data_IF_826370090335
#
_entry.id   IF_826370090335
#
_cell.length_a   1.000
_cell.length_b   1.000
_cell.length_c   1.000
_cell.angle_alpha   90.00
_cell.angle_beta   90.00
_cell.angle_gamma   90.00
#
_symmetry.space_group_name_H-M   'P 1'
#
loop_
_entity.id
_entity.type
_entity.pdbx_description
1 polymer ?
#
# COMPACT_ATOMS: atom_id res chain seq x y z
N UNK A 1 -26.45 7.50 -3.73
CA UNK A 1 -25.68 6.50 -3.06
C UNK A 1 -26.50 5.37 -2.29
N UNK A 2 -27.11 3.74 -3.52
CA UNK A 2 -28.14 2.91 -2.71
C UNK A 2 -27.13 1.70 -2.70
N UNK A 3 -27.54 0.88 -1.46
CA UNK A 3 -26.45 -0.20 -0.97
C UNK A 3 -27.68 -1.39 -1.96
N UNK A 4 -26.87 -2.10 -2.32
CA UNK A 4 -27.57 -3.19 -3.08
C UNK A 4 -27.62 -4.37 -2.19
N UNK A 5 -26.22 -4.87 -2.03
CA UNK A 5 -26.10 -5.76 -1.31
C UNK A 5 -24.37 -5.36 -0.18
N UNK A 6 -25.01 -6.28 0.94
CA UNK A 6 -24.12 -7.01 1.84
C UNK A 6 -23.55 -8.11 1.85
N UNK A 7 -22.14 -7.89 2.69
CA UNK A 7 -21.73 -9.46 2.86
C UNK A 7 -21.11 -9.77 1.56
N UNK A 8 -20.93 -9.36 0.54
CA UNK A 8 -20.17 -10.27 -0.68
C UNK A 8 -18.84 -9.90 -0.54
N UNK A 9 -18.18 -11.60 -0.98
CA UNK A 9 -17.10 -11.99 -1.38
C UNK A 9 -16.36 -11.62 -2.51
N UNK A 10 -15.43 -10.88 -2.77
CA UNK A 10 -14.74 -10.12 -3.54
C UNK A 10 -13.02 -10.73 -3.69
N UNK A 11 -12.54 -11.22 -5.30
CA UNK A 11 -11.27 -11.61 -5.24
C UNK A 11 -10.37 -10.42 -5.81
N UNK A 12 -9.40 -10.61 -4.25
CA UNK A 12 -8.32 -9.11 -4.61
C UNK A 12 -6.57 -10.19 -4.89
N UNK A 13 -5.86 -9.17 -5.40
CA UNK A 13 -4.80 -10.07 -5.51
C UNK A 13 -3.73 -10.64 -4.71
N UNK A 14 -4.88 -10.58 -3.18
CA UNK A 14 -4.17 -11.23 -1.80
C UNK A 14 -5.18 -12.50 -1.45
N UNK A 15 -6.00 -12.06 -2.40
CA UNK A 15 -7.25 -13.76 -2.15
C UNK A 15 -8.87 -13.17 -1.95
N UNK A 16 -9.63 -13.79 -1.05
CA UNK A 16 -11.32 -13.51 -1.22
C UNK A 16 -11.32 -12.62 0.06
N UNK A 17 -11.62 -11.73 -0.39
CA UNK A 17 -12.25 -10.25 0.44
C UNK A 17 -13.46 -10.57 1.12
N UNK A 18 -14.10 -11.35 2.32
CA UNK A 18 -15.18 -11.20 2.76
C UNK A 18 -16.31 -9.79 3.18
N UNK A 19 -17.20 -9.83 3.09
CA UNK A 19 -18.19 -8.49 3.62
C UNK A 19 -17.87 -7.19 2.92
N UNK A 20 -17.28 -7.08 1.58
CA UNK A 20 -17.56 -6.18 0.74
C UNK A 20 -19.55 -5.70 0.68
N UNK A 21 -19.60 -4.72 0.05
CA UNK A 21 -20.82 -4.05 -0.16
C UNK A 21 -21.21 -3.19 -1.60
N UNK A 22 -21.94 -3.70 -2.13
CA UNK A 22 -22.10 -3.62 -3.48
C UNK A 22 -23.34 -1.98 -3.57
N UNK A 23 -22.93 -0.88 -3.89
CA UNK A 23 -23.78 0.17 -4.16
C UNK A 23 -23.96 0.47 -5.22
N UNK A 24 -25.02 1.49 -5.74
CA UNK A 24 -25.29 2.50 -6.66
C UNK A 24 -25.56 3.52 -6.39
N UNK A 25 -24.06 4.14 -7.01
CA UNK A 25 -23.70 5.96 -6.89
C UNK A 25 -24.60 6.37 -8.43
N UNK A 26 -24.98 7.78 -8.34
CA UNK A 26 -25.70 8.16 -8.93
C UNK A 26 -24.50 9.79 -9.43
N UNK A 27 -24.28 9.33 -10.57
CA UNK A 27 -23.63 10.51 -11.40
C UNK A 27 -23.95 11.88 -11.44
N UNK A 28 -22.49 12.56 -11.70
CA UNK A 28 -23.25 14.55 -11.83
C UNK A 28 -24.24 14.66 -13.42
N UNK A 29 -23.74 13.75 -13.91
CA UNK A 29 -24.31 13.89 -15.58
C UNK A 29 -26.21 12.39 -15.56
N UNK A 30 -26.86 12.41 -14.37
CA UNK A 30 -27.91 11.12 -14.03
C UNK A 30 -27.32 10.12 -13.94
N UNK A 31 -26.24 9.80 -14.46
CA UNK A 31 -26.18 8.38 -14.81
C UNK A 31 -25.97 7.72 -13.44
N UNK A 32 -25.86 5.98 -13.47
CA UNK A 32 -25.80 5.29 -12.86
C UNK A 32 -24.79 4.67 -12.58
N UNK A 33 -23.72 3.78 -11.70
CA UNK A 33 -23.22 2.76 -11.91
C UNK A 33 -22.77 2.50 -10.61
N UNK A 34 -22.44 0.71 -10.27
CA UNK A 34 -22.43 0.08 -9.78
C UNK A 34 -20.87 0.33 -9.02
N UNK A 35 -20.94 0.68 -7.86
CA UNK A 35 -19.26 -0.18 -6.98
C UNK A 35 -19.52 -0.77 -5.85
N UNK A 36 -18.28 -1.23 -6.24
CA UNK A 36 -17.66 -2.51 -4.89
C UNK A 36 -16.97 -1.93 -3.91
N UNK A 37 -17.16 -1.51 -2.80
CA UNK A 37 -16.19 -0.97 -1.74
C UNK A 37 -15.52 -2.55 -0.65
N UNK A 38 -14.70 -2.77 -0.67
CA UNK A 38 -13.78 -4.29 -0.07
C UNK A 38 -13.19 -3.86 1.07
N UNK A 39 -13.42 -4.39 2.55
CA UNK A 39 -12.46 -4.27 3.35
C UNK A 39 -11.00 -4.15 3.28
N UNK A 40 -10.50 -2.86 3.54
CA UNK A 40 -9.01 -3.28 4.09
C UNK A 40 -8.36 -2.73 2.17
N UNK A 41 -8.94 -2.59 1.47
CA UNK A 41 -9.23 -1.90 0.20
C UNK A 41 -9.93 -0.59 -0.33
N UNK A 42 -10.59 -0.16 0.10
CA UNK A 42 -11.98 0.81 0.10
C UNK A 42 -12.88 0.58 -1.54
N UNK A 43 -13.16 2.00 -2.15
CA UNK A 43 -13.31 1.42 -3.50
C UNK A 43 -12.37 0.42 -4.37
N UNK A 44 -13.12 -0.49 -4.44
CA UNK A 44 -12.45 -2.08 -5.36
C UNK A 44 -12.82 -2.00 -6.37
N UNK A 45 -14.29 -1.91 -6.97
CA UNK A 45 -14.12 -1.94 -8.53
C UNK A 45 -15.67 -0.98 -8.78
N UNK A 46 -15.16 -0.03 -10.34
CA UNK A 46 -16.30 0.58 -10.67
C UNK A 46 -17.24 0.18 -11.86
N UNK A 47 -18.00 -0.17 -12.26
CA UNK A 47 -18.63 -0.48 -14.11
C UNK A 47 -20.00 0.14 -13.76
N UNK A 48 -19.91 0.55 -15.44
CA UNK A 48 -20.57 0.34 -16.26
C UNK A 48 -21.16 -0.27 -17.63
N UNK A 49 -21.87 -1.93 -17.35
CA UNK A 49 -21.67 -2.28 -18.13
C UNK A 49 -21.03 -3.62 -18.42
N UNK A 50 -20.29 -3.44 -19.43
CA UNK A 50 -18.86 -4.50 -19.79
C UNK A 50 -17.54 -3.75 -19.32
N UNK A 51 -17.82 -2.35 -19.00
CA UNK A 51 -16.74 -1.62 -18.76
C UNK A 51 -16.42 -2.19 -17.19
N UNK A 52 -15.63 -2.81 -16.74
CA UNK A 52 -15.09 -3.37 -15.46
C UNK A 52 -13.67 -2.48 -15.21
N UNK A 53 -13.61 -1.15 -14.75
CA UNK A 53 -12.55 -0.32 -14.26
C UNK A 53 -12.77 -0.92 -12.78
N UNK A 54 -11.24 -1.85 -12.62
CA UNK A 54 -10.73 -1.94 -11.25
C UNK A 54 -10.08 -1.30 -11.11
N UNK A 55 -10.62 0.05 -10.21
CA UNK A 55 -9.75 0.96 -9.66
C UNK A 55 -9.58 0.27 -8.49
N UNK A 56 -8.46 0.35 -7.50
CA UNK A 56 -8.37 -0.12 -6.30
C UNK A 56 -7.70 0.84 -5.78
N UNK A 57 -8.63 2.14 -5.63
CA UNK A 57 -7.82 3.07 -4.51
C UNK A 57 -8.21 2.90 -3.49
N UNK A 58 -7.22 2.59 -2.59
CA UNK A 58 -6.66 2.79 -0.92
C UNK A 58 -7.12 3.66 -0.47
N UNK A 59 -8.62 3.83 -0.04
CA UNK A 59 -8.94 5.11 0.67
C UNK A 59 -8.86 3.95 2.38
N UNK A 60 -8.74 5.20 3.21
CA UNK A 60 -8.33 4.29 4.21
C UNK A 60 -9.39 4.23 5.11
N UNK A 61 -9.92 2.94 4.58
CA UNK A 61 -10.91 2.18 5.64
C UNK A 61 -10.35 1.54 7.04
N UNK A 62 -8.96 1.92 6.79
CA UNK A 62 -8.00 1.39 8.64
C UNK A 62 -7.33 2.62 8.67
N UNK A 63 -7.63 4.12 8.45
CA UNK A 63 -7.07 4.90 9.15
C UNK A 63 -7.47 5.18 10.63
N UNK A 64 -6.28 4.98 11.15
CA UNK A 64 -6.07 5.45 12.87
C UNK A 64 -6.43 6.77 13.37
N UNK A 65 -7.03 7.05 14.44
CA UNK A 65 -7.49 8.35 14.74
C UNK A 65 -6.22 9.09 15.17
N UNK A 66 -5.22 10.19 14.79
CA UNK A 66 -4.63 10.69 15.24
C UNK A 66 -3.22 11.12 13.70
N UNK A 67 -2.78 11.84 14.52
CA UNK A 67 -1.15 11.78 13.26
C UNK A 67 -0.51 11.16 12.94
N UNK A 68 0.04 10.74 11.56
CA UNK A 68 0.43 9.73 11.27
C UNK A 68 2.08 9.45 12.34
N UNK A 69 2.17 8.13 12.58
CA UNK A 69 3.49 7.38 13.43
C UNK A 69 4.37 8.77 12.58
N UNK A 70 5.63 9.33 13.57
CA UNK A 70 6.74 9.53 13.13
C UNK A 70 7.85 8.45 12.33
N UNK A 71 7.74 7.35 12.25
CA UNK A 71 8.02 6.37 12.20
C UNK A 71 7.50 6.07 10.69
N UNK A 72 6.41 6.45 9.86
CA UNK A 72 6.14 6.43 8.76
C UNK A 72 6.58 7.40 8.06
N UNK A 73 7.03 9.00 8.26
CA UNK A 73 7.34 9.96 7.28
C UNK A 73 9.00 9.54 8.07
N UNK A 74 9.77 8.85 8.42
CA UNK A 74 10.78 8.55 8.44
C UNK A 74 11.42 7.26 7.44
N UNK A 75 10.44 6.70 7.49
CA UNK A 75 10.77 5.71 6.09
C UNK A 75 10.21 6.05 5.09
N UNK A 76 9.15 7.17 4.72
CA UNK A 76 9.30 7.66 3.16
C UNK A 76 10.92 8.62 2.97
N UNK A 77 11.45 9.09 4.08
CA UNK A 77 12.42 10.02 3.94
C UNK A 77 13.18 8.97 3.77
N UNK A 78 13.53 7.90 4.55
CA UNK A 78 14.79 7.08 4.10
C UNK A 78 14.57 6.28 2.75
N UNK A 79 13.58 6.20 2.77
CA UNK A 79 13.67 5.65 1.46
C UNK A 79 13.79 6.24 -0.29
N UNK A 80 13.61 8.04 0.55
CA UNK A 80 14.13 9.17 -0.62
C UNK A 80 15.57 8.94 -0.46
N UNK A 81 16.29 8.99 0.52
CA UNK A 81 17.59 8.99 0.48
C UNK A 81 18.24 7.79 0.22
N UNK A 82 17.80 6.39 0.51
CA UNK A 82 18.15 5.36 -0.31
C UNK A 82 18.59 5.13 -1.98
N UNK A 83 17.52 6.10 -2.55
CA UNK A 83 17.38 6.12 -4.06
C UNK A 83 19.38 6.81 -4.41
N UNK A 84 18.93 8.31 -3.20
CA UNK A 84 20.08 8.90 -3.55
C UNK A 84 21.61 7.94 -3.54
N UNK A 85 21.61 7.01 -2.73
CA UNK A 85 22.72 6.37 -1.85
C UNK A 85 23.29 5.29 -2.94
N UNK A 86 21.91 4.79 -3.59
CA UNK A 86 22.02 3.47 -4.72
C UNK A 86 22.72 4.35 -5.93
N UNK A 87 22.38 5.80 -6.32
CA UNK A 87 22.18 5.91 -7.57
C UNK A 87 23.86 6.47 -7.81
N UNK A 88 24.11 7.31 -6.16
CA UNK A 88 25.66 7.08 -6.28
C UNK A 88 26.84 5.57 -6.16
N UNK A 89 26.34 4.84 -5.92
CA UNK A 89 27.11 3.66 -5.40
C UNK A 89 27.04 3.59 -4.57
N UNK A 90 27.24 4.50 -3.49
CA UNK A 90 27.19 4.67 -1.67
C UNK A 90 26.76 3.85 -1.57
N UNK A 91 27.25 2.20 -1.43
CA UNK A 91 26.71 1.02 -0.64
C UNK A 91 26.79 1.27 0.87
N UNK A 92 28.01 1.74 1.13
CA UNK A 92 28.18 2.02 2.55
C UNK A 92 26.59 2.63 3.38
N UNK A 93 26.56 3.99 2.91
CA UNK A 93 25.23 4.54 2.75
C UNK A 93 24.09 4.13 3.19
N UNK A 94 23.86 3.56 2.00
CA UNK A 94 22.63 2.44 1.80
C UNK A 94 22.23 1.38 2.77
N UNK A 95 23.16 0.73 2.90
CA UNK A 95 23.09 -0.22 4.23
C UNK A 95 22.90 0.36 5.58
N UNK A 96 23.90 1.85 5.61
CA UNK A 96 23.26 2.58 7.02
C UNK A 96 21.97 3.35 6.69
N UNK A 97 21.43 3.29 5.52
CA UNK A 97 19.36 3.68 5.76
C UNK A 97 18.91 2.94 5.86
N UNK A 98 19.20 1.42 5.66
CA UNK A 98 18.63 -0.14 5.50
C UNK A 98 18.55 0.30 7.09
N UNK A 99 19.70 -0.16 7.78
CA UNK A 99 19.24 -0.67 9.32
C UNK A 99 18.39 0.40 9.65
N UNK A 100 18.30 1.79 9.23
CA UNK A 100 17.45 2.70 9.80
C UNK A 100 16.06 2.49 9.75
N UNK A 101 15.20 2.08 8.48
CA UNK A 101 14.40 1.67 7.86
C UNK A 101 14.02 0.72 8.67
N UNK A 102 14.82 -0.43 9.01
CA UNK A 102 14.60 -1.76 9.62
C UNK A 102 14.08 -1.45 10.89
N UNK A 103 14.64 -0.64 11.52
CA UNK A 103 14.68 -0.20 13.10
C UNK A 103 13.45 0.58 13.14
N UNK A 104 13.08 1.17 12.36
CA UNK A 104 11.75 2.19 11.75
C UNK A 104 10.17 1.12 12.20
N UNK A 105 10.31 0.57 11.05
CA UNK A 105 9.67 -0.43 10.73
C UNK A 105 9.11 -1.73 11.63
N UNK A 106 10.37 -1.37 12.63
CA UNK A 106 10.15 -2.79 14.35
C UNK A 106 9.10 -1.92 14.89
N UNK A 107 9.38 -0.71 14.63
CA UNK A 107 8.98 -0.27 16.03
C UNK A 107 6.83 0.20 15.60
N UNK A 108 6.90 0.22 14.22
CA UNK A 108 5.62 0.19 13.39
C UNK A 108 5.18 -0.77 13.72
N UNK A 109 5.27 -1.98 14.00
CA UNK A 109 5.13 -3.26 13.67
C UNK A 109 4.01 -3.91 14.85
N UNK A 110 5.23 -2.97 16.27
CA UNK A 110 4.62 -2.78 17.52
C UNK A 110 3.15 -2.12 17.66
N UNK A 111 3.30 -1.15 16.91
CA UNK A 111 2.00 -0.14 17.14
C UNK A 111 0.80 -1.12 16.26
N UNK A 112 0.89 -2.05 15.71
CA UNK A 112 -0.26 -2.51 15.15
C UNK A 112 -0.87 -2.04 13.82
N UNK A 113 0.13 -2.25 13.05
CA UNK A 113 -0.02 -1.52 11.62
C UNK A 113 -1.31 -2.18 11.12
N UNK A 114 -2.21 -1.56 10.07
CA UNK A 114 -3.20 -2.61 9.10
C UNK A 114 -2.36 -3.28 8.40
N UNK A 115 -3.22 -4.59 8.63
CA UNK A 115 -2.64 -5.87 8.09
C UNK A 115 -1.99 -5.87 6.55
N UNK A 116 -3.05 -4.92 5.12
CA UNK A 116 -2.26 -4.60 4.11
C UNK A 116 -0.88 -4.49 3.84
N UNK A 117 -0.77 -2.96 5.03
CA UNK A 117 0.45 -2.38 5.14
C UNK A 117 1.36 -3.41 5.68
N UNK A 118 1.07 -3.93 6.48
CA UNK A 118 2.32 -4.53 7.36
C UNK A 118 2.32 -5.84 6.45
N UNK A 119 1.86 -6.38 5.25
CA UNK A 119 2.40 -7.53 4.32
C UNK A 119 2.75 -6.42 3.82
N UNK A 120 2.71 -5.39 2.95
CA UNK A 120 3.01 -4.55 1.68
C UNK A 120 4.46 -4.20 2.18
N UNK A 121 4.45 -3.35 3.17
CA UNK A 121 5.76 -3.02 3.66
C UNK A 121 6.97 -4.10 4.07
N UNK A 122 6.34 -4.70 4.84
CA UNK A 122 7.59 -6.27 4.91
C UNK A 122 7.68 -6.83 3.96
N UNK A 123 7.20 -7.23 2.53
CA UNK A 123 7.56 -7.93 1.32
C UNK A 123 8.26 -6.89 0.52
N UNK A 124 8.26 -5.82 0.41
CA UNK A 124 9.43 -4.34 0.10
C UNK A 124 10.90 -4.41 0.62
N UNK A 125 10.70 -4.32 2.59
CA UNK A 125 12.15 -4.22 2.56
C UNK A 125 13.09 -5.48 2.42
N UNK A 126 11.98 -6.86 2.57
CA UNK A 126 12.74 -7.95 2.70
C UNK A 126 13.95 -8.10 1.22
N UNK A 127 12.99 -7.68 -0.21
CA UNK A 127 13.59 -7.01 -1.70
C UNK A 127 14.90 -6.32 -1.14
N UNK A 128 14.53 -5.04 -0.56
CA UNK A 128 15.55 -4.02 -0.75
C UNK A 128 16.89 -4.60 0.21
N UNK A 129 16.29 -5.42 1.17
CA UNK A 129 17.78 -6.16 1.79
C UNK A 129 18.17 -7.00 1.05
N UNK A 130 17.93 -7.49 0.35
CA UNK A 130 18.56 -8.57 -0.83
C UNK A 130 19.21 -7.97 -1.61
N UNK A 131 18.30 -6.84 -2.10
CA UNK A 131 19.17 -5.84 -3.71
C UNK A 131 19.99 -5.20 -3.11
N UNK A 132 20.34 -4.51 -1.29
CA UNK A 132 21.17 -3.89 -1.38
C UNK A 132 22.57 -4.65 -0.92
N UNK A 133 22.12 -5.85 -0.18
CA UNK A 133 23.66 -6.90 -0.31
C UNK A 133 24.05 -7.49 -1.44
N UNK A 134 23.23 -7.61 -2.35
CA UNK A 134 23.55 -7.84 -3.65
C UNK A 134 24.58 -6.72 -4.58
N UNK A 135 24.11 -5.12 -4.33
CA UNK A 135 24.45 -4.45 -4.56
C UNK A 135 23.71 -4.21 -6.32
N UNK A 136 22.50 -4.57 -6.15
CA UNK A 136 21.43 -4.54 -7.29
C UNK A 136 20.90 -2.95 -7.29
N UNK A 137 21.31 -2.02 -8.40
CA UNK A 137 21.11 -0.51 -7.78
C UNK A 137 19.62 -0.31 -8.58
N UNK A 138 19.57 -1.21 -10.16
CA UNK A 138 18.09 -1.08 -10.44
C UNK A 138 17.10 -1.48 -9.53
N UNK A 139 17.43 -2.86 -8.75
CA UNK A 139 16.40 -3.78 -8.26
C UNK A 139 16.01 -3.01 -6.73
N UNK A 140 17.49 -2.33 -6.32
CA UNK A 140 17.50 -1.56 -4.66
C UNK A 140 16.69 -0.18 -5.11
N UNK A 141 16.39 0.37 -6.49
CA UNK A 141 15.79 1.31 -6.25
C UNK A 141 14.39 0.89 -6.00
N UNK A 142 13.88 0.25 -7.42
CA UNK A 142 12.41 -0.05 -7.31
C UNK A 142 11.65 -0.47 -6.01
N UNK A 143 12.94 -1.59 -5.26
CA UNK A 143 12.15 -1.60 -3.81
C UNK A 143 12.38 -0.56 -2.69
N UNK A 144 12.88 0.27 -3.42
CA UNK A 144 12.91 1.44 -2.04
C UNK A 144 11.76 2.26 -2.14
N UNK A 145 11.23 2.55 -3.48
CA UNK A 145 9.90 2.78 -4.17
C UNK A 145 8.68 2.13 -3.67
N UNK A 146 8.92 0.93 -3.84
CA UNK A 146 7.88 -0.19 -2.94
C UNK A 146 7.89 0.12 -1.70
N UNK A 147 8.87 0.59 -0.73
CA UNK A 147 8.83 0.55 0.84
C UNK A 147 8.16 2.43 1.03
N UNK A 148 8.29 3.02 0.45
CA UNK A 148 7.93 4.66 0.74
C UNK A 148 6.55 4.75 0.27
#
# INVERSE_FOLDING_TARGET
MRVKELGVTVQSAHGPVTGAITAEELHLDESTSEKTFAPGYGEFSTGKGRELESLAVALPADALPGPPAPQLESLETSATGMLGSVRAEDWEAAVGTLRRVNADWQVLRRQGPPALVAARLSGALEILARAVRAREAVRASQAAIDAG
#
